data_IF_651493265530
#
_entry.id   IF_651493265530
#
_cell.length_a   1.000
_cell.length_b   1.000
_cell.length_c   1.000
_cell.angle_alpha   90.00
_cell.angle_beta   90.00
_cell.angle_gamma   90.00
#
_symmetry.space_group_name_H-M   'P 1'
#
loop_
_entity.id
_entity.type
_entity.pdbx_description
1 polymer ?
#
# COMPACT_ATOMS: atom_id res chain seq x y z
N UNK A 1 -48.13 -14.78 -2.15
CA UNK A 1 -47.96 -15.81 -2.46
C UNK A 1 -47.93 -16.41 -3.53
N UNK A 2 -47.83 -15.41 -4.80
CA UNK A 2 -47.55 -15.63 -6.30
C UNK A 2 -45.53 -15.39 -6.40
N UNK A 3 -45.08 -14.92 -5.68
CA UNK A 3 -43.71 -14.61 -6.22
C UNK A 3 -42.76 -15.99 -5.82
N UNK A 4 -43.44 -16.60 -5.07
CA UNK A 4 -42.59 -18.05 -4.85
C UNK A 4 -42.67 -18.78 -5.88
N UNK A 5 -43.90 -18.56 -6.95
CA UNK A 5 -43.81 -19.70 -7.93
C UNK A 5 -42.98 -19.44 -9.30
N UNK A 6 -42.88 -18.16 -9.27
CA UNK A 6 -41.93 -17.54 -10.15
C UNK A 6 -40.86 -17.69 -10.47
N UNK A 7 -40.03 -17.82 -9.14
CA UNK A 7 -38.46 -18.41 -8.72
C UNK A 7 -38.25 -19.66 -9.16
N UNK A 8 -39.02 -20.29 -8.69
CA UNK A 8 -39.63 -22.11 -8.47
C UNK A 8 -39.93 -22.63 -10.24
N UNK A 9 -40.49 -21.94 -10.76
CA UNK A 9 -40.75 -22.56 -12.49
C UNK A 9 -39.27 -21.73 -13.36
N UNK A 10 -38.31 -21.55 -13.07
CA UNK A 10 -37.07 -20.68 -13.85
C UNK A 10 -35.90 -21.58 -13.39
N UNK A 11 -35.24 -22.47 -13.80
CA UNK A 11 -33.92 -22.85 -13.22
C UNK A 11 -33.24 -22.20 -13.60
N UNK A 12 -32.71 -21.47 -13.97
CA UNK A 12 -32.06 -20.21 -13.73
C UNK A 12 -32.09 -19.38 -12.68
N UNK A 13 -33.01 -18.76 -12.32
CA UNK A 13 -33.64 -17.73 -11.01
C UNK A 13 -33.59 -18.77 -9.71
N UNK A 14 -33.43 -20.03 -10.24
CA UNK A 14 -33.40 -20.63 -8.86
C UNK A 14 -31.78 -20.81 -8.39
N UNK A 15 -31.10 -21.45 -9.15
CA UNK A 15 -29.57 -21.15 -9.39
C UNK A 15 -28.70 -19.88 -8.92
N UNK A 16 -29.51 -18.85 -9.20
CA UNK A 16 -28.81 -17.56 -8.74
C UNK A 16 -29.45 -17.44 -7.04
N UNK A 17 -30.59 -17.63 -6.80
CA UNK A 17 -31.36 -17.42 -5.47
C UNK A 17 -30.46 -18.65 -4.37
N UNK A 18 -30.01 -19.76 -5.09
CA UNK A 18 -29.22 -20.68 -4.11
C UNK A 18 -27.78 -20.38 -3.84
N UNK A 19 -27.48 -19.61 -4.78
CA UNK A 19 -25.79 -18.68 -4.72
C UNK A 19 -25.60 -17.63 -3.83
N UNK A 20 -26.34 -16.93 -4.21
CA UNK A 20 -26.41 -15.43 -3.67
C UNK A 20 -27.16 -15.06 -2.17
N UNK A 21 -28.04 -15.93 -2.16
CA UNK A 21 -28.84 -16.43 -0.39
C UNK A 21 -30.02 -15.26 -0.75
N UNK A 22 -31.24 -15.24 -0.04
CA UNK A 22 -31.76 -14.11 0.20
C UNK A 22 -32.08 -12.78 0.67
N UNK A 23 -30.67 -12.61 1.26
CA UNK A 23 -30.31 -11.34 1.83
C UNK A 23 -30.07 -10.08 0.86
N UNK A 24 -29.36 -10.99 -0.80
CA UNK A 24 -29.15 -9.82 -1.67
C UNK A 24 -30.85 -9.15 -2.38
N UNK A 25 -31.53 -10.21 -2.02
CA UNK A 25 -32.72 -9.35 -2.69
C UNK A 25 -33.64 -8.23 -1.49
N UNK A 26 -33.32 -8.65 0.00
CA UNK A 26 -33.80 -8.00 1.16
C UNK A 26 -33.35 -6.78 1.12
N UNK A 27 -32.21 -6.34 0.51
CA UNK A 27 -31.47 -5.70 0.19
C UNK A 27 -31.25 -4.39 -0.67
N UNK A 28 -32.43 -4.61 -1.90
CA UNK A 28 -32.94 -4.04 -2.82
C UNK A 28 -34.26 -3.27 -2.32
N UNK A 29 -34.73 -3.54 -1.31
CA UNK A 29 -35.99 -3.42 -0.69
C UNK A 29 -35.87 -2.05 -0.24
N UNK A 30 -35.68 -0.12 -0.85
CA UNK A 30 -35.79 0.61 0.07
C UNK A 30 -34.82 1.29 0.10
N UNK A 31 -34.07 2.32 -0.57
CA UNK A 31 -33.06 3.28 -0.41
C UNK A 31 -32.81 4.44 -2.16
N UNK A 32 -33.22 5.37 -1.89
CA UNK A 32 -32.86 6.10 -3.15
C UNK A 32 -31.78 5.83 -3.70
N UNK A 33 -31.77 5.77 -5.34
CA UNK A 33 -31.01 6.28 -6.16
C UNK A 33 -31.54 7.03 -6.99
N UNK A 34 -31.69 8.40 -6.91
CA UNK A 34 -31.72 9.56 -7.74
C UNK A 34 -30.56 9.58 -8.53
N UNK A 35 -31.17 9.84 -9.82
CA UNK A 35 -30.28 10.32 -11.15
C UNK A 35 -29.21 8.86 -11.39
N UNK A 36 -29.60 8.58 -12.32
CA UNK A 36 -29.02 8.82 -13.75
C UNK A 36 -29.47 7.47 -14.64
N UNK A 37 -29.74 7.83 -15.96
CA UNK A 37 -30.38 7.01 -17.30
C UNK A 37 -31.22 6.30 -17.26
N UNK A 38 -32.44 6.39 -18.24
CA UNK A 38 -33.63 5.78 -18.43
C UNK A 38 -33.17 4.23 -19.48
N UNK A 39 -33.88 3.27 -18.67
CA UNK A 39 -34.21 2.30 -19.41
C UNK A 39 -35.25 1.82 -19.19
N UNK A 40 -35.95 2.24 -20.20
CA UNK A 40 -37.29 1.76 -20.45
C UNK A 40 -37.23 0.06 -21.30
N UNK A 41 -37.12 -1.16 -20.94
CA UNK A 41 -37.21 -2.22 -21.97
C UNK A 41 -36.28 -3.24 -21.78
N UNK A 42 -36.48 -4.39 -21.59
CA UNK A 42 -35.36 -5.42 -21.41
C UNK A 42 -34.40 -5.35 -20.73
N UNK A 43 -34.19 -5.59 -19.27
CA UNK A 43 -33.01 -5.84 -18.63
C UNK A 43 -32.64 -7.39 -18.93
N UNK A 44 -31.72 -7.44 -20.32
CA UNK A 44 -31.06 -8.94 -20.39
C UNK A 44 -30.32 -8.94 -18.94
N UNK A 45 -30.41 -10.16 -18.63
CA UNK A 45 -29.79 -10.76 -17.31
C UNK A 45 -28.24 -11.46 -18.06
N UNK A 46 -27.72 -11.08 -18.82
CA UNK A 46 -26.31 -11.17 -19.70
C UNK A 46 -25.76 -9.87 -19.64
N UNK A 47 -26.20 -8.66 -19.40
CA UNK A 47 -25.63 -7.78 -19.49
C UNK A 47 -25.39 -7.02 -18.16
N UNK A 48 -26.07 -7.58 -17.63
CA UNK A 48 -26.32 -7.27 -16.11
C UNK A 48 -24.81 -7.78 -15.06
N UNK A 49 -25.13 -9.39 -15.76
CA UNK A 49 -24.14 -10.26 -15.35
C UNK A 49 -22.76 -9.90 -15.45
N UNK A 50 -22.36 -9.54 -16.85
CA UNK A 50 -21.21 -8.85 -17.46
C UNK A 50 -20.89 -7.57 -16.79
N UNK A 51 -21.65 -6.54 -17.24
CA UNK A 51 -21.09 -5.28 -16.34
C UNK A 51 -21.01 -5.75 -14.81
N UNK A 52 -21.32 -6.33 -13.65
CA UNK A 52 -21.32 -6.71 -12.65
C UNK A 52 -20.02 -7.31 -12.60
N UNK A 53 -19.66 -8.82 -13.25
CA UNK A 53 -18.54 -9.60 -12.86
C UNK A 53 -17.75 -9.02 -13.66
N UNK A 54 -18.24 -8.14 -14.54
CA UNK A 54 -16.68 -7.71 -15.36
C UNK A 54 -16.49 -6.31 -14.20
N UNK A 55 -16.70 -5.62 -13.71
CA UNK A 55 -16.67 -4.58 -12.50
C UNK A 55 -16.04 -5.15 -11.41
N UNK A 56 -16.51 -6.70 -11.03
CA UNK A 56 -16.00 -7.19 -9.82
C UNK A 56 -14.76 -7.76 -9.77
N UNK A 57 -14.34 -8.44 -11.56
CA UNK A 57 -13.56 -9.07 -11.95
C UNK A 57 -11.80 -8.14 -11.93
N UNK A 58 -12.50 -6.80 -12.89
CA UNK A 58 -11.66 -5.43 -12.40
C UNK A 58 -11.40 -4.33 -12.10
N UNK A 59 -12.48 -4.31 -10.92
CA UNK A 59 -11.86 -3.63 -9.64
C UNK A 59 -10.99 -4.55 -9.00
N UNK A 60 -11.00 -5.76 -8.66
CA UNK A 60 -9.68 -6.51 -7.76
C UNK A 60 -8.12 -6.57 -8.69
N UNK A 61 -8.01 -6.00 -9.82
CA UNK A 61 -6.82 -5.54 -10.36
C UNK A 61 -6.44 -4.03 -10.10
N UNK A 62 -7.06 -2.95 -9.34
CA UNK A 62 -6.66 -2.17 -9.11
C UNK A 62 -5.71 -2.44 -7.81
N UNK A 63 -4.31 -2.46 -7.75
CA UNK A 63 -3.23 -2.16 -6.97
C UNK A 63 -3.24 -2.17 -5.31
N UNK A 64 -2.51 -3.41 -5.09
CA UNK A 64 -2.01 -3.50 -3.52
C UNK A 64 -0.46 -3.40 -3.87
N UNK A 65 -0.20 -3.05 -4.84
CA UNK A 65 1.81 -2.62 -4.84
C UNK A 65 1.63 -1.49 -4.79
N UNK A 66 0.81 -0.87 -3.82
CA UNK A 66 1.53 0.47 -3.01
C UNK A 66 2.36 -0.04 -2.16
N UNK A 67 3.62 -0.45 -2.48
CA UNK A 67 4.74 -0.25 -1.57
C UNK A 67 5.00 1.57 -1.54
N UNK A 68 3.57 2.35 -0.80
CA UNK A 68 3.81 3.61 -0.68
C UNK A 68 5.13 4.02 -0.05
N UNK A 69 6.21 4.47 -1.09
CA UNK A 69 7.41 4.99 -0.45
C UNK A 69 7.06 5.80 1.08
N UNK A 70 6.99 5.29 2.58
CA UNK A 70 6.71 6.21 3.18
C UNK A 70 7.99 7.22 3.42
N UNK A 71 7.19 8.13 3.35
CA UNK A 71 8.07 9.35 3.33
C UNK A 71 9.28 9.19 4.97
N UNK A 72 10.45 9.56 4.90
CA UNK A 72 11.19 9.46 6.32
C UNK A 72 11.08 11.05 7.36
N UNK A 73 11.07 10.77 7.93
CA UNK A 73 11.02 11.34 9.06
C UNK A 73 11.91 13.11 8.72
N UNK A 74 10.67 14.12 9.35
CA UNK A 74 11.63 15.65 8.80
C UNK A 74 12.82 15.54 10.12
N UNK A 75 14.20 16.34 9.83
CA UNK A 75 14.95 16.28 10.96
C UNK A 75 14.82 17.86 11.06
N UNK A 76 14.86 18.64 11.85
CA UNK A 76 15.00 19.81 12.44
C UNK A 76 16.16 19.87 13.26
N UNK A 77 17.01 21.15 12.87
CA UNK A 77 18.17 21.34 13.71
C UNK A 77 18.39 23.10 13.94
N UNK A 78 19.02 23.03 15.51
CA UNK A 78 18.46 24.55 15.88
C UNK A 78 20.07 25.02 15.43
N UNK A 79 20.37 26.25 14.95
CA UNK A 79 21.76 26.80 14.53
C UNK A 79 22.20 27.87 15.26
N UNK A 80 23.24 27.86 16.47
CA UNK A 80 23.38 29.31 17.17
C UNK A 80 24.38 30.02 15.65
N UNK A 81 23.80 31.44 15.64
CA UNK A 81 24.85 32.85 15.19
C UNK A 81 24.84 33.31 16.07
N UNK A 82 25.85 34.22 15.99
CA UNK A 82 26.36 35.35 16.60
C UNK A 82 25.26 36.58 15.33
N UNK A 83 25.46 37.80 16.52
CA UNK A 83 24.64 38.82 15.49
C UNK A 83 25.15 39.39 14.32
N UNK A 84 26.61 39.43 14.20
CA UNK A 84 27.51 40.01 13.26
C UNK A 84 27.53 38.84 12.11
N UNK A 85 26.76 37.54 12.19
CA UNK A 85 26.92 36.57 11.38
C UNK A 85 25.48 36.84 10.96
N UNK A 86 24.50 36.60 11.50
CA UNK A 86 23.15 37.23 11.33
C UNK A 86 22.66 38.18 10.33
N UNK A 87 23.66 39.52 10.56
CA UNK A 87 23.53 40.86 10.17
C UNK A 87 24.27 40.43 8.66
N UNK A 88 25.55 39.75 8.60
CA UNK A 88 26.24 39.83 7.05
C UNK A 88 25.89 38.67 6.31
N UNK A 89 24.82 37.89 6.92
CA UNK A 89 24.90 36.41 6.57
C UNK A 89 26.47 35.57 6.13
N UNK A 90 25.82 34.32 7.13
CA UNK A 90 27.00 33.38 6.81
C UNK A 90 26.36 31.78 5.86
N UNK A 91 27.73 31.20 5.48
CA UNK A 91 27.47 29.80 5.17
C UNK A 91 28.03 28.98 6.42
N UNK A 92 27.20 28.10 6.88
CA UNK A 92 27.73 27.26 8.24
C UNK A 92 27.77 25.49 7.40
N UNK A 93 28.07 24.68 7.80
CA UNK A 93 28.05 23.25 7.47
C UNK A 93 27.93 22.43 8.70
N UNK A 94 26.50 21.90 8.34
CA UNK A 94 25.65 21.49 9.10
C UNK A 94 26.14 19.88 9.42
N UNK A 95 26.60 18.90 9.66
CA UNK A 95 27.10 17.75 9.91
C UNK A 95 25.77 17.02 10.77
N UNK A 96 24.85 15.81 9.81
CA UNK A 96 23.85 15.12 10.65
C UNK A 96 24.22 13.98 10.58
N UNK A 97 23.21 12.58 11.16
CA UNK A 97 23.65 11.38 11.06
C UNK A 97 22.04 11.28 9.91
N UNK A 98 22.17 10.33 8.96
CA UNK A 98 20.83 10.09 8.01
C UNK A 98 21.22 8.56 7.47
N UNK A 99 19.99 8.15 7.47
CA UNK A 99 20.06 7.13 6.73
C UNK A 99 20.15 7.73 5.03
N UNK A 100 20.99 5.97 4.48
CA UNK A 100 21.66 6.53 3.20
C UNK A 100 21.15 5.38 2.15
N UNK A 101 20.85 5.83 1.31
CA UNK A 101 20.44 4.33 0.18
C UNK A 101 22.06 3.35 0.30
N UNK A 102 22.34 2.52 0.00
CA UNK A 102 23.60 2.13 0.04
C UNK A 102 24.39 1.79 -0.97
N UNK A 103 25.47 2.55 -1.21
CA UNK A 103 26.06 2.61 -2.71
C UNK A 103 26.65 1.24 -3.01
N UNK A 104 26.94 -0.25 -2.10
CA UNK A 104 27.45 -0.90 -2.28
C UNK A 104 26.37 -1.90 -3.16
N UNK A 105 25.19 -1.95 -2.44
CA UNK A 105 23.96 -2.46 -3.60
C UNK A 105 22.91 -1.88 -4.19
N UNK A 106 23.45 -0.12 -4.18
CA UNK A 106 22.45 0.87 -4.51
C UNK A 106 20.45 0.44 -4.13
N UNK A 107 20.63 0.68 -3.23
CA UNK A 107 19.64 0.34 -2.43
C UNK A 107 18.67 -1.09 -2.61
N UNK A 108 19.18 -2.13 -3.31
CA UNK A 108 18.74 -3.59 -3.42
C UNK A 108 18.73 -4.33 -2.18
N UNK A 109 20.10 -4.22 -1.34
CA UNK A 109 20.13 -5.17 -0.29
C UNK A 109 21.07 -6.15 -0.45
N UNK A 110 21.30 -6.18 -1.56
CA UNK A 110 22.10 -7.35 -2.34
C UNK A 110 23.10 -6.85 -3.24
N UNK A 111 24.28 -7.21 -3.58
CA UNK A 111 25.45 -7.19 -4.98
C UNK A 111 24.85 -7.97 -5.88
N UNK A 112 24.43 -8.62 -5.87
CA UNK A 112 23.87 -9.80 -6.43
C UNK A 112 22.23 -9.21 -7.31
N UNK A 113 22.28 -9.05 -8.89
CA UNK A 113 20.76 -8.40 -9.14
C UNK A 113 19.98 -10.12 -9.35
N UNK A 114 20.16 -11.12 -8.77
CA UNK A 114 19.51 -11.89 -8.62
C UNK A 114 19.39 -13.13 -7.63
N UNK A 115 19.80 -12.53 -6.03
CA UNK A 115 19.72 -13.05 -5.33
C UNK A 115 18.64 -12.89 -4.55
N UNK A 116 17.45 -12.97 -4.98
CA UNK A 116 16.29 -12.81 -3.89
C UNK A 116 15.48 -14.22 -4.64
N UNK A 117 15.15 -14.57 -2.83
CA UNK A 117 14.41 -15.82 -3.78
C UNK A 117 12.86 -15.79 -3.02
N UNK A 118 12.10 -16.14 -3.63
CA UNK A 118 10.16 -16.25 -2.81
C UNK A 118 10.86 -16.69 -1.05
N UNK A 119 10.05 -15.96 -0.31
CA UNK A 119 10.16 -16.55 1.04
C UNK A 119 9.98 -18.00 1.31
N UNK A 120 10.45 -18.89 1.93
CA UNK A 120 9.27 -20.31 1.89
C UNK A 120 8.24 -20.11 2.78
N UNK A 121 8.09 -19.52 3.66
CA UNK A 121 7.15 -19.26 4.95
C UNK A 121 6.15 -18.93 4.15
N UNK A 122 6.08 -17.38 3.41
CA UNK A 122 5.03 -16.59 3.20
C UNK A 122 4.51 -16.92 1.61
N UNK A 123 5.10 -18.03 0.99
CA UNK A 123 5.33 -17.42 -0.36
C UNK A 123 5.54 -16.38 -1.35
N UNK A 124 5.87 -15.66 -0.85
CA UNK A 124 6.01 -14.11 -1.87
C UNK A 124 4.70 -12.93 -0.89
N UNK A 125 3.44 -13.85 -0.43
CA UNK A 125 2.57 -12.74 0.60
C UNK A 125 3.01 -11.85 0.99
N UNK A 126 4.39 -11.67 2.01
CA UNK A 126 5.00 -10.78 3.03
C UNK A 126 4.44 -11.26 4.33
N UNK A 127 3.26 -11.87 4.41
CA UNK A 127 2.36 -12.78 5.50
C UNK A 127 1.78 -13.69 5.90
N UNK A 128 1.91 -14.01 6.92
CA UNK A 128 1.82 -15.84 7.52
C UNK A 128 0.61 -15.59 8.06
N UNK A 129 -0.96 -16.44 7.83
CA UNK A 129 -1.29 -16.39 8.38
C UNK A 129 -2.02 -17.71 9.48
N UNK A 130 -2.36 -16.83 10.49
CA UNK A 130 -2.56 -18.37 11.65
C UNK A 130 -4.18 -17.96 11.47
N UNK A 131 -4.92 -19.33 11.95
CA UNK A 131 -5.95 -19.55 12.22
C UNK A 131 -6.34 -20.08 13.81
N UNK A 132 -7.22 -19.35 14.65
CA UNK A 132 -6.94 -19.59 15.88
C UNK A 132 -8.80 -19.46 16.08
N UNK A 133 -9.31 -21.08 15.90
CA UNK A 133 -10.87 -21.02 15.87
C UNK A 133 -11.46 -20.85 14.63
N UNK A 134 -12.89 -19.67 15.35
CA UNK A 134 -13.29 -18.97 13.89
C UNK A 134 -12.25 -17.71 13.29
N UNK A 135 -11.81 -17.18 13.99
CA UNK A 135 -10.95 -16.11 13.35
C UNK A 135 -9.18 -16.66 12.91
N UNK A 136 -9.04 -16.12 11.76
CA UNK A 136 -8.17 -15.60 10.78
C UNK A 136 -6.97 -14.48 11.39
N UNK A 137 -5.79 -14.68 11.85
CA UNK A 137 -4.89 -13.83 12.40
C UNK A 137 -3.89 -13.54 11.25
N UNK A 138 -4.05 -12.65 10.43
CA UNK A 138 -2.39 -11.89 9.68
C UNK A 138 -1.31 -11.67 10.05
N UNK A 139 -0.51 -11.86 10.33
CA UNK A 139 0.89 -11.44 11.04
C UNK A 139 1.61 -11.23 9.86
N UNK A 140 2.44 -10.39 10.07
CA UNK A 140 3.72 -10.23 9.37
C UNK A 140 4.71 -11.40 9.39
N UNK A 141 5.16 -11.85 8.14
CA UNK A 141 5.94 -12.67 7.81
C UNK A 141 7.60 -12.22 8.87
N UNK A 142 7.75 -13.17 9.60
CA UNK A 142 9.10 -12.91 10.20
C UNK A 142 10.27 -13.20 9.44
N UNK A 143 10.23 -14.22 8.42
CA UNK A 143 11.40 -14.52 7.32
C UNK A 143 11.84 -13.37 6.82
N UNK A 144 10.44 -12.97 6.61
CA UNK A 144 10.90 -11.61 4.82
C UNK A 144 10.75 -10.06 5.86
N UNK A 145 9.95 -10.18 7.04
CA UNK A 145 9.50 -8.99 7.41
C UNK A 145 8.65 -8.18 6.95
N UNK A 146 7.88 -8.94 5.72
CA UNK A 146 6.82 -8.28 4.74
C UNK A 146 7.50 -7.85 3.53
N UNK A 147 8.56 -8.42 3.26
CA UNK A 147 9.39 -7.97 1.94
C UNK A 147 8.86 -9.10 0.44
N UNK A 148 7.86 -10.20 1.39
CA UNK A 148 7.84 -11.42 0.40
C UNK A 148 8.80 -12.35 -0.20
N UNK A 149 10.08 -11.79 0.34
CA UNK A 149 11.60 -12.61 -0.48
C UNK A 149 12.31 -12.36 0.19
N UNK A 150 13.19 -13.31 -0.01
CA UNK A 150 14.48 -13.37 1.10
C UNK A 150 15.44 -13.12 0.15
N UNK A 151 17.05 -12.44 0.50
CA UNK A 151 18.14 -12.20 0.09
C UNK A 151 18.88 -13.20 0.46
N UNK A 152 19.69 -13.99 -0.70
CA UNK A 152 20.45 -15.19 -0.29
C UNK A 152 21.90 -14.41 0.57
N UNK A 153 22.17 -13.29 -0.41
CA UNK A 153 23.73 -12.83 -0.09
C UNK A 153 23.15 -11.35 0.00
N UNK A 154 23.19 -10.97 1.67
CA UNK A 154 22.78 -9.59 1.80
C UNK A 154 24.00 -8.93 1.74
N UNK A 155 24.21 -7.42 1.70
CA UNK A 155 25.20 -6.81 1.44
C UNK A 155 26.01 -6.66 2.65
N UNK A 156 27.19 -6.69 2.89
CA UNK A 156 27.88 -6.45 3.89
C UNK A 156 27.67 -5.36 4.27
N UNK A 157 27.92 -3.96 3.67
CA UNK A 157 27.47 -3.00 4.23
C UNK A 157 26.26 -2.10 4.75
N UNK A 158 24.85 -2.91 4.48
CA UNK A 158 23.96 -2.72 4.89
C UNK A 158 22.73 -3.84 5.43
N UNK A 159 23.98 -5.31 5.69
CA UNK A 159 23.27 -6.07 6.22
C UNK A 159 21.42 -6.98 5.34
N UNK A 160 21.45 -6.41 4.03
CA UNK A 160 20.30 -6.67 3.52
C UNK A 160 19.22 -5.36 3.85
N UNK A 161 19.38 -4.27 4.36
CA UNK A 161 18.22 -3.17 4.44
C UNK A 161 17.98 -2.71 3.28
N UNK A 162 19.57 -2.45 2.96
CA UNK A 162 19.69 -1.65 1.36
C UNK A 162 19.72 0.00 1.52
N UNK A 163 19.95 0.39 3.18
CA UNK A 163 20.51 2.04 3.61
C UNK A 163 21.43 1.46 5.02
N UNK A 164 21.87 2.38 5.09
CA UNK A 164 22.97 2.67 6.24
C UNK A 164 23.21 3.63 7.08
N UNK A 165 23.69 3.77 8.64
CA UNK A 165 23.67 5.26 8.43
C UNK A 165 24.64 6.00 8.60
N UNK A 166 24.91 6.64 8.32
CA UNK A 166 26.02 7.58 7.21
C UNK A 166 25.96 9.56 8.12
N UNK A 167 27.00 9.64 8.27
CA UNK A 167 26.90 11.62 8.52
C UNK A 167 27.05 12.16 7.23
N UNK A 168 25.73 13.17 7.28
CA UNK A 168 26.05 13.83 5.94
C UNK A 168 26.07 15.65 5.96
N UNK A 169 27.31 16.33 5.24
CA UNK A 169 27.63 17.47 5.45
C UNK A 169 26.60 18.17 4.62
N UNK A 170 25.38 19.30 5.33
CA UNK A 170 24.98 20.35 4.42
C UNK A 170 25.60 21.35 4.71
N UNK A 171 25.74 22.21 3.21
CA UNK A 171 26.00 23.51 3.40
C UNK A 171 25.09 24.27 3.27
N UNK A 172 24.60 25.19 4.27
CA UNK A 172 23.61 25.82 4.51
C UNK A 172 23.79 27.64 4.13
N UNK A 173 23.60 28.22 3.28
CA UNK A 173 23.62 29.36 3.09
C UNK A 173 22.54 30.42 3.94
N UNK A 174 22.77 30.78 4.94
CA UNK A 174 21.88 32.14 5.88
C UNK A 174 21.94 33.11 5.29
N UNK A 175 20.81 33.83 4.61
CA UNK A 175 20.93 35.44 4.27
C UNK A 175 20.85 36.11 5.59
N UNK A 176 21.51 37.38 4.93
CA UNK A 176 21.55 38.58 5.57
C UNK A 176 20.23 38.75 6.63
N UNK A 177 20.13 38.69 7.86
CA UNK A 177 18.53 39.90 8.46
C UNK A 177 17.66 39.05 8.95
N UNK A 178 18.09 37.71 8.97
CA UNK A 178 17.13 36.72 9.43
C UNK A 178 16.66 36.65 10.87
N UNK A 179 15.63 36.52 11.22
CA UNK A 179 15.26 36.60 12.59
C UNK A 179 14.95 35.50 13.34
N UNK A 180 15.16 34.98 14.54
CA UNK A 180 15.12 34.23 15.39
C UNK A 180 13.42 33.25 15.09
N UNK A 181 13.92 31.85 14.95
CA UNK A 181 12.50 30.96 14.46
C UNK A 181 12.67 30.79 13.10
N UNK A 182 13.55 31.48 11.87
CA UNK A 182 13.51 31.50 11.04
C UNK A 182 13.83 30.08 10.04
#
# INVERSE_FOLDING_TARGET
INEAYDILKDEKKRSAYDQLGHQTFKNSGGGNYQQHHGFTGGIDPNDIFENIFGDFMGARRSSKTAFSKKAGANLKYDISLTLEEAFYGVTKIISFKTALTCDACAGKGSLDNNSTSSCPTCRGSGVTRSQQGFFFFENTCQTCRGAGHVIKNPCTKCYGEGRYINTRNLEVKIPAGVKEGS
#
